data_IF_358859484211
#
_entry.id   IF_358859484211
#
_cell.length_a   1.000
_cell.length_b   1.000
_cell.length_c   1.000
_cell.angle_alpha   90.00
_cell.angle_beta   90.00
_cell.angle_gamma   90.00
#
_symmetry.space_group_name_H-M   'P 1'
#
loop_
_entity.id
_entity.type
_entity.pdbx_description
1 polymer ?
#
# COMPACT_ATOMS: atom_id res chain seq x y z
N UNK A 1 21.70 -48.83 29.63
CA UNK A 1 21.58 -47.61 29.89
C UNK A 1 22.13 -46.28 29.27
N UNK A 2 21.53 -45.98 28.69
CA UNK A 2 21.95 -44.48 27.84
C UNK A 2 21.01 -43.27 28.15
N UNK A 3 21.24 -42.39 28.88
CA UNK A 3 20.77 -41.18 29.33
C UNK A 3 21.25 -39.98 28.14
N UNK A 4 20.13 -39.75 26.67
CA UNK A 4 20.42 -38.86 26.15
C UNK A 4 20.36 -37.60 27.12
N UNK A 5 20.59 -36.97 27.05
CA UNK A 5 20.73 -35.11 27.63
C UNK A 5 20.42 -34.38 26.28
N UNK A 6 18.97 -33.88 26.74
CA UNK A 6 18.65 -32.51 25.54
C UNK A 6 19.09 -31.32 26.21
N UNK A 7 20.14 -31.23 25.42
CA UNK A 7 20.28 -29.87 26.16
C UNK A 7 19.24 -28.57 25.41
N UNK A 8 18.47 -28.31 26.31
CA UNK A 8 17.81 -26.99 25.87
C UNK A 8 18.97 -25.93 25.71
N UNK A 9 18.62 -25.51 24.44
CA UNK A 9 19.05 -24.08 24.05
C UNK A 9 18.25 -23.08 24.49
N UNK A 10 18.50 -22.27 25.15
CA UNK A 10 17.92 -21.17 26.04
C UNK A 10 18.27 -19.94 25.50
N UNK A 11 17.61 -19.91 24.17
CA UNK A 11 18.47 -18.36 23.35
C UNK A 11 17.76 -17.36 23.86
N UNK A 12 18.22 -16.28 24.46
CA UNK A 12 17.92 -15.35 24.94
C UNK A 12 17.55 -14.46 23.59
N UNK A 13 15.90 -14.11 23.59
CA UNK A 13 15.22 -13.94 23.11
C UNK A 13 15.29 -11.63 23.34
N UNK A 14 16.04 -11.13 22.76
CA UNK A 14 16.32 -9.12 23.13
C UNK A 14 14.55 -9.38 22.68
N UNK A 15 14.29 -7.91 23.45
CA UNK A 15 13.40 -7.62 23.41
C UNK A 15 12.94 -6.48 22.55
N UNK A 16 13.85 -6.26 21.32
CA UNK A 16 13.90 -5.66 20.42
C UNK A 16 13.84 -5.94 19.07
N UNK A 17 13.38 -6.95 18.54
CA UNK A 17 13.31 -8.08 17.36
C UNK A 17 11.69 -8.30 16.83
N UNK A 18 10.74 -8.06 17.98
CA UNK A 18 9.31 -8.57 17.49
C UNK A 18 8.53 -7.34 17.50
N UNK A 19 8.79 -5.79 16.33
CA UNK A 19 7.95 -4.57 16.31
C UNK A 19 8.27 -5.38 14.86
N UNK A 20 8.58 -5.71 14.15
CA UNK A 20 8.55 -5.46 12.67
C UNK A 20 8.22 -7.01 12.04
N UNK A 21 6.71 -7.64 12.48
CA UNK A 21 6.05 -8.57 11.87
C UNK A 21 4.76 -8.16 11.69
N UNK A 22 4.09 -6.85 11.78
CA UNK A 22 3.08 -6.36 11.08
C UNK A 22 3.17 -6.37 9.88
N UNK A 23 3.78 -7.70 9.00
CA UNK A 23 2.97 -7.88 7.54
C UNK A 23 1.44 -8.13 7.26
N UNK A 24 1.04 -7.05 8.00
CA UNK A 24 -0.59 -6.99 7.80
C UNK A 24 -0.39 -5.59 6.75
N UNK A 25 -1.23 -5.89 5.47
CA UNK A 25 -1.05 -5.14 4.46
C UNK A 25 -1.86 -3.59 4.49
N UNK A 26 -0.70 -2.81 5.47
CA UNK A 26 -1.10 -1.64 5.54
C UNK A 26 -0.82 -0.70 4.38
N UNK A 27 -2.47 -0.09 3.79
CA UNK A 27 -2.00 0.77 3.11
C UNK A 27 -1.44 2.09 3.56
N UNK A 28 -1.72 2.34 4.41
CA UNK A 28 -1.34 3.62 5.18
C UNK A 28 0.32 3.51 5.70
N UNK A 29 1.06 2.67 5.95
CA UNK A 29 2.19 2.34 6.65
C UNK A 29 3.58 3.76 6.31
N UNK A 30 3.96 3.60 7.30
CA UNK A 30 4.72 5.19 7.03
C UNK A 30 5.93 5.05 6.45
N UNK A 31 6.28 3.54 6.05
CA UNK A 31 7.18 3.45 5.82
C UNK A 31 7.48 2.66 4.24
N UNK A 32 7.47 2.97 2.83
CA UNK A 32 7.50 2.33 1.62
C UNK A 32 7.61 1.22 1.33
N UNK A 33 6.53 0.73 1.15
CA UNK A 33 7.07 -0.97 0.94
C UNK A 33 7.93 -1.22 -0.24
N UNK A 34 8.82 -2.49 -0.21
CA UNK A 34 10.05 -2.64 -1.62
C UNK A 34 9.59 -2.30 -2.69
N UNK A 35 8.51 -3.23 -3.21
CA UNK A 35 7.60 -2.81 -4.45
C UNK A 35 7.54 -1.63 -4.83
N UNK A 36 7.37 -0.48 -4.12
CA UNK A 36 6.95 0.34 -4.67
C UNK A 36 7.98 0.88 -5.47
N UNK A 37 9.76 0.82 -5.08
CA UNK A 37 10.32 1.47 -6.67
C UNK A 37 10.40 0.45 -7.51
N UNK A 38 9.47 -0.50 -7.76
CA UNK A 38 9.69 -1.18 -9.14
C UNK A 38 8.23 -0.81 -9.87
N UNK A 39 7.60 0.69 -9.07
CA UNK A 39 6.31 0.67 -9.77
C UNK A 39 6.71 1.97 -10.89
N UNK A 40 5.64 1.65 -12.09
CA UNK A 40 5.49 2.54 -13.23
C UNK A 40 4.26 3.38 -13.01
N UNK A 41 4.46 4.81 -13.77
CA UNK A 41 3.12 5.37 -13.73
C UNK A 41 2.31 5.25 -14.69
N UNK A 42 0.59 5.05 -14.25
CA UNK A 42 -0.40 4.01 -14.74
C UNK A 42 -1.36 5.38 -15.09
N UNK A 43 -1.17 6.11 -16.43
CA UNK A 43 -2.08 7.30 -16.68
C UNK A 43 -3.80 6.76 -17.01
N UNK A 44 -3.90 5.41 -17.19
CA UNK A 44 -5.36 4.93 -17.34
C UNK A 44 -5.89 4.47 -15.91
N UNK A 45 -5.00 4.89 -14.81
CA UNK A 45 -5.60 4.29 -13.05
C UNK A 45 -5.89 2.94 -13.38
N UNK A 46 -5.22 2.17 -13.97
CA UNK A 46 -5.07 0.80 -14.00
C UNK A 46 -3.93 -0.20 -14.59
N UNK A 47 -3.78 -1.13 -14.14
CA UNK A 47 -2.60 -1.79 -14.46
C UNK A 47 -1.91 -1.96 -16.08
N UNK A 48 -0.93 -1.26 -15.95
CA UNK A 48 0.27 -1.23 -17.44
C UNK A 48 0.29 -2.65 -18.12
N UNK A 49 0.40 -3.84 -16.86
CA UNK A 49 0.34 -4.94 -18.23
C UNK A 49 -0.94 -5.67 -18.42
N UNK A 50 -1.71 -6.10 -17.31
CA UNK A 50 -2.98 -6.47 -17.62
C UNK A 50 -4.23 -5.92 -17.80
N UNK A 51 -4.23 -4.38 -17.85
CA UNK A 51 -5.47 -3.31 -17.38
C UNK A 51 -6.13 -3.75 -16.19
N UNK A 52 -6.03 -4.78 -15.02
CA UNK A 52 -6.73 -5.08 -13.72
C UNK A 52 -7.11 -3.38 -13.21
N UNK A 53 -7.70 -3.38 -12.59
CA UNK A 53 -8.62 -2.50 -12.38
C UNK A 53 -8.09 -2.36 -10.65
N UNK A 54 -8.14 -0.65 -9.83
CA UNK A 54 -6.90 -0.18 -8.91
C UNK A 54 -7.70 -1.13 -7.37
N UNK A 55 -8.96 -2.12 -7.40
CA UNK A 55 -9.69 -2.49 -6.69
C UNK A 55 -9.36 -4.08 -6.58
N UNK A 56 -8.55 -4.54 -8.16
CA UNK A 56 -7.91 -6.20 -7.96
C UNK A 56 -6.36 -6.15 -7.62
N UNK A 57 -5.93 -4.99 -6.82
CA UNK A 57 -5.00 -5.08 -6.37
C UNK A 57 -4.53 -5.74 -5.01
N UNK A 58 -3.20 -6.23 -5.21
CA UNK A 58 -2.89 -7.64 -4.13
C UNK A 58 -2.39 -6.45 -2.94
N UNK A 59 -1.65 -5.59 -3.29
CA UNK A 59 -1.31 -4.59 -1.91
C UNK A 59 -1.41 -3.59 -2.66
N UNK A 60 -1.69 -2.03 -1.44
CA UNK A 60 -1.78 -0.93 -1.93
C UNK A 60 -0.87 -0.62 -0.66
N UNK A 61 -0.40 0.98 -1.43
CA UNK A 61 0.53 1.72 -0.47
C UNK A 61 0.14 3.24 -0.82
N UNK A 62 0.15 4.04 -0.01
CA UNK A 62 -0.32 5.49 -0.25
C UNK A 62 0.81 6.65 0.48
N UNK A 63 1.20 7.19 -0.14
CA UNK A 63 2.45 8.10 -0.04
C UNK A 63 1.56 9.61 1.13
N UNK A 64 1.69 8.99 2.33
CA UNK A 64 0.88 10.55 2.75
C UNK A 64 1.63 11.86 3.21
N UNK A 65 3.18 11.38 3.37
CA UNK A 65 3.74 12.67 3.78
C UNK A 65 4.25 13.21 2.74
N UNK A 66 3.94 13.17 1.50
CA UNK A 66 4.71 13.97 0.48
C UNK A 66 3.59 14.53 -0.50
N UNK A 67 2.49 15.08 0.00
CA UNK A 67 1.68 15.77 -1.20
C UNK A 67 2.23 16.52 -2.19
N UNK A 68 1.71 16.02 -2.89
CA UNK A 68 2.34 17.45 -4.32
C UNK A 68 1.19 18.46 -4.28
N UNK A 69 1.57 19.73 -3.91
CA UNK A 69 0.46 20.74 -4.52
C UNK A 69 0.56 20.99 -5.57
N UNK A 70 -0.57 21.29 -6.48
CA UNK A 70 -1.55 21.78 -7.91
C UNK A 70 -1.16 23.28 -7.95
N UNK A 71 -1.45 23.94 -8.99
CA UNK A 71 -1.73 25.24 -9.12
C UNK A 71 -2.82 25.69 -8.46
N UNK A 72 -4.22 24.41 -8.56
CA UNK A 72 -5.20 24.70 -7.61
C UNK A 72 -5.23 24.66 -6.46
N UNK A 73 -4.08 25.05 -5.97
CA UNK A 73 -3.56 24.71 -4.79
C UNK A 73 -4.38 23.54 -3.97
N UNK A 74 -4.67 22.31 -4.66
CA UNK A 74 -4.97 21.37 -4.56
C UNK A 74 -3.97 20.00 -4.18
N UNK A 75 -3.98 19.01 -3.23
CA UNK A 75 -3.36 18.69 -3.01
C UNK A 75 -3.35 17.24 -3.43
N UNK A 76 -2.29 16.45 -4.20
CA UNK A 76 -2.62 15.19 -5.02
C UNK A 76 -1.58 14.36 -4.27
N UNK A 77 -1.93 12.99 -3.99
CA UNK A 77 -1.43 11.97 -3.15
C UNK A 77 -0.83 10.78 -4.11
N UNK A 78 0.14 10.41 -4.07
CA UNK A 78 1.17 9.37 -5.15
C UNK A 78 0.19 7.95 -4.53
N UNK A 79 -0.43 7.58 -5.20
CA UNK A 79 -0.83 6.29 -4.54
C UNK A 79 -0.17 4.99 -5.77
N UNK A 80 0.17 3.78 -4.75
CA UNK A 80 0.58 2.65 -5.74
C UNK A 80 -0.22 1.27 -5.19
N UNK A 81 -0.01 0.78 -5.88
CA UNK A 81 -0.72 -0.72 -6.23
C UNK A 81 -0.30 -1.84 -6.69
N UNK A 82 0.12 -2.56 -6.51
CA UNK A 82 1.12 -4.10 -6.94
C UNK A 82 -0.18 -5.20 -7.59
N UNK A 83 -0.38 -5.28 -8.39
CA UNK A 83 -1.25 -5.87 -9.18
C UNK A 83 -1.20 -7.34 -8.97
N UNK A 84 -2.40 -8.26 -9.19
CA UNK A 84 -2.01 -9.49 -9.00
C UNK A 84 -1.29 -10.50 -10.15
N UNK A 85 -1.08 -9.45 -11.32
CA UNK A 85 0.21 -9.95 -12.38
C UNK A 85 1.73 -9.94 -12.31
N UNK A 86 1.62 -9.57 -10.59
CA UNK A 86 3.38 -9.03 -10.27
C UNK A 86 3.74 -7.36 -10.85
N UNK A 87 2.81 -7.00 -11.38
CA UNK A 87 3.27 -5.24 -12.12
C UNK A 87 2.89 -4.57 -10.63
N UNK A 88 4.03 -3.40 -10.18
CA UNK A 88 3.63 -3.02 -9.30
C UNK A 88 3.90 -1.27 -10.21
N UNK A 89 2.45 -0.35 -10.04
CA UNK A 89 2.00 0.79 -11.00
C UNK A 89 2.06 1.69 -9.79
N UNK A 90 1.95 3.24 -10.20
CA UNK A 90 1.36 3.93 -9.29
C UNK A 90 0.30 5.28 -10.03
N UNK A 91 -0.23 6.01 -9.57
CA UNK A 91 -1.11 6.75 -9.94
C UNK A 91 -0.87 7.92 -9.28
N UNK A 92 -1.81 9.11 -9.56
CA UNK A 92 -2.44 10.44 -8.77
C UNK A 92 -3.80 10.10 -8.14
N UNK A 93 -3.71 10.29 -7.11
CA UNK A 93 -5.55 10.79 -6.35
C UNK A 93 -6.54 10.92 -7.35
N UNK A 94 -6.00 11.91 -7.63
CA UNK A 94 -6.80 13.34 -8.75
C UNK A 94 -7.24 12.51 -10.08
N UNK A 95 -6.51 11.32 -10.29
CA UNK A 95 -6.64 10.53 -11.84
C UNK A 95 -7.39 9.15 -11.63
N UNK A 96 -7.84 9.28 -10.18
CA UNK A 96 -9.19 8.21 -9.56
C UNK A 96 -10.06 8.45 -10.78
N UNK A 97 -10.94 7.95 -11.92
CA UNK A 97 -12.36 7.53 -11.99
C UNK A 97 -13.35 8.51 -11.12
N UNK A 98 -14.35 9.13 -11.33
CA UNK A 98 -15.25 9.47 -10.06
C UNK A 98 -16.25 8.45 -10.44
N UNK A 99 -15.79 8.17 -8.27
CA UNK A 99 -17.15 7.17 -7.64
C UNK A 99 -18.40 7.21 -7.73
N UNK A 100 -19.48 6.16 -8.08
CA UNK A 100 -20.82 6.43 -7.98
C UNK A 100 -20.86 6.92 -5.92
N UNK A 101 -20.10 7.26 -5.37
CA UNK A 101 -20.15 7.45 -4.17
C UNK A 101 -20.31 8.33 -3.98
N UNK A 102 -19.90 9.61 -5.04
CA UNK A 102 -19.99 11.73 -4.34
C UNK A 102 -21.19 12.07 -5.15
N UNK A 103 -22.30 10.92 -5.61
CA UNK A 103 -23.73 11.29 -5.30
C UNK A 103 -24.22 11.67 -4.03
N UNK A 104 -23.89 11.52 -2.99
CA UNK A 104 -24.99 11.41 -1.79
C UNK A 104 -24.71 12.33 -0.26
N UNK A 105 -23.77 13.59 -0.74
CA UNK A 105 -23.12 14.51 0.80
C UNK A 105 -23.79 15.91 0.32
N UNK A 106 -24.40 16.01 -1.21
CA UNK A 106 -25.03 17.21 -1.16
C UNK A 106 -26.64 17.39 -0.90
N UNK A 107 -27.23 16.41 -0.46
CA UNK A 107 -28.64 16.19 -0.49
C UNK A 107 -29.16 16.37 0.59
N UNK A 108 -28.41 16.61 1.46
CA UNK A 108 -29.09 16.93 3.28
C UNK A 108 -28.50 18.54 3.80
N UNK A 109 -28.76 19.29 2.84
CA UNK A 109 -28.93 20.83 3.62
C UNK A 109 -29.59 21.62 2.73
N UNK A 110 -30.99 20.81 2.38
CA UNK A 110 -32.33 21.94 2.23
C UNK A 110 -32.94 21.91 3.36
#
# INVERSE_FOLDING_TARGET
>A
MMKCSVRKNTARITSYELRITNYYMDAFALTPPEWTQKAVHAYGFCCPNCRASSLEASQVWINRRSPVLTEDHRRKWQEFYNCQCGCAWWGWSSDRPPSNLTSQQDADLE
#
